data_IF_377944159568
#
_entry.id   IF_377944159568
#
_cell.length_a   1.000
_cell.length_b   1.000
_cell.length_c   1.000
_cell.angle_alpha   90.00
_cell.angle_beta   90.00
_cell.angle_gamma   90.00
#
_symmetry.space_group_name_H-M   'P 1'
#
loop_
_entity.id
_entity.type
_entity.pdbx_description
1 polymer ?
#
# COMPACT_ATOMS: atom_id res chain seq x y z
N UNK A 1 -28.01 -0.89 37.12
CA UNK A 1 -27.82 -1.96 35.91
C UNK A 1 -25.94 -2.22 35.76
N UNK A 2 -25.66 -3.59 36.45
CA UNK A 2 -24.52 -4.00 36.25
C UNK A 2 -24.62 -3.85 34.29
N UNK A 3 -23.76 -2.43 34.17
CA UNK A 3 -22.64 -2.57 32.47
C UNK A 3 -21.55 -3.65 32.53
N UNK A 4 -22.07 -4.47 32.31
CA UNK A 4 -21.03 -6.13 31.60
C UNK A 4 -20.01 -5.25 31.18
N UNK A 5 -18.96 -4.96 31.26
CA UNK A 5 -18.05 -4.25 30.38
C UNK A 5 -17.60 -5.80 28.92
N UNK A 6 -18.09 -5.38 28.12
CA UNK A 6 -18.16 -6.41 26.97
C UNK A 6 -16.47 -6.24 26.56
N UNK A 7 -16.08 -7.65 26.41
CA UNK A 7 -14.74 -7.27 25.59
C UNK A 7 -14.82 -7.28 24.07
N UNK A 8 -13.52 -6.44 23.93
CA UNK A 8 -13.22 -6.19 22.44
C UNK A 8 -11.90 -6.75 21.75
N UNK A 9 -11.73 -6.76 20.95
CA UNK A 9 -10.68 -6.98 19.83
C UNK A 9 -10.23 -5.70 19.18
N UNK A 10 -9.05 -5.29 18.88
CA UNK A 10 -8.52 -4.43 18.05
C UNK A 10 -7.88 -4.83 16.43
N UNK A 11 -8.31 -3.83 15.58
CA UNK A 11 -7.96 -4.76 13.78
C UNK A 11 -7.39 -3.68 13.34
N UNK A 12 -5.65 -3.23 13.57
CA UNK A 12 -4.76 -2.60 12.98
C UNK A 12 -4.47 -2.37 11.10
N UNK A 13 -4.68 -1.44 10.55
CA UNK A 13 -4.68 -1.76 8.77
C UNK A 13 -3.47 -0.80 9.18
N UNK A 14 -2.15 -1.42 8.27
CA UNK A 14 -1.11 -0.54 8.15
C UNK A 14 -0.87 -0.51 6.69
N UNK A 15 -0.88 0.73 6.24
CA UNK A 15 -0.35 0.66 4.91
C UNK A 15 1.05 1.26 4.61
N UNK A 16 1.33 2.21 3.16
CA UNK A 16 2.71 2.80 2.89
C UNK A 16 3.03 3.44 3.58
N UNK A 17 2.01 4.66 4.08
CA UNK A 17 2.41 5.67 5.06
C UNK A 17 2.98 5.85 5.99
N UNK A 18 3.12 4.16 6.70
CA UNK A 18 3.17 4.11 8.18
C UNK A 18 4.87 3.74 7.95
N UNK A 19 5.55 3.46 6.57
CA UNK A 19 6.85 2.90 6.39
C UNK A 19 7.16 4.64 6.02
N UNK A 20 6.25 5.12 5.24
CA UNK A 20 7.14 6.62 4.58
C UNK A 20 7.10 7.66 6.52
N UNK A 21 6.53 7.45 6.80
CA UNK A 21 6.41 8.16 8.46
C UNK A 21 7.91 7.05 9.01
N UNK A 22 7.78 6.25 8.98
CA UNK A 22 8.84 5.96 9.31
C UNK A 22 10.25 6.35 8.64
N UNK A 23 9.94 6.90 7.51
CA UNK A 23 10.78 7.90 6.63
C UNK A 23 11.72 6.33 5.75
N UNK A 24 11.03 5.48 5.37
CA UNK A 24 11.07 4.18 4.11
C UNK A 24 10.76 4.69 2.52
N UNK A 25 11.71 5.30 1.69
CA UNK A 25 11.18 5.61 0.44
C UNK A 25 9.96 4.35 -0.20
N UNK A 26 9.02 4.25 -0.02
CA UNK A 26 8.05 3.41 -0.28
C UNK A 26 6.87 3.43 -1.19
N UNK A 27 7.07 4.73 -1.82
CA UNK A 27 5.97 5.18 -2.90
C UNK A 27 6.52 4.19 -4.48
N UNK A 28 5.00 4.45 -5.17
CA UNK A 28 5.66 3.76 -6.46
C UNK A 28 6.16 4.80 -7.26
N UNK A 29 6.12 5.98 -6.84
CA UNK A 29 7.09 7.46 -8.11
C UNK A 29 8.69 6.57 -7.20
N UNK A 30 8.98 6.59 -6.17
CA UNK A 30 10.39 6.56 -5.81
C UNK A 30 10.90 5.24 -6.26
N UNK A 31 9.66 4.12 -6.46
CA UNK A 31 10.17 2.58 -7.00
C UNK A 31 10.59 2.95 -8.57
N UNK A 32 9.82 3.50 -9.11
CA UNK A 32 9.94 3.86 -10.94
C UNK A 32 11.16 4.54 -11.40
N UNK A 33 11.33 6.03 -9.94
CA UNK A 33 12.77 6.50 -10.39
C UNK A 33 13.88 5.67 -10.11
N UNK A 34 13.77 4.90 -8.75
CA UNK A 34 14.79 3.67 -8.89
C UNK A 34 15.15 2.93 -10.04
N UNK A 35 14.22 2.33 -10.05
CA UNK A 35 14.27 0.80 -11.46
C UNK A 35 14.79 1.70 -12.68
N UNK A 36 14.14 2.83 -12.94
CA UNK A 36 14.89 3.37 -14.14
C UNK A 36 16.50 3.94 -13.96
N UNK A 37 16.59 4.28 -12.96
CA UNK A 37 18.36 4.64 -12.70
C UNK A 37 19.30 3.34 -12.55
N UNK A 38 18.34 2.26 -11.69
CA UNK A 38 19.01 0.85 -11.86
C UNK A 38 19.60 0.15 -13.20
N UNK A 39 18.49 0.87 -13.95
CA UNK A 39 18.29 -0.35 -15.45
C UNK A 39 19.46 0.42 -16.76
N UNK A 40 19.53 2.02 -16.10
CA UNK A 40 20.38 3.10 -16.81
C UNK A 40 22.06 2.29 -16.51
N UNK A 41 21.83 2.46 -14.90
CA UNK A 41 23.23 2.28 -14.70
C UNK A 41 23.62 0.80 -15.14
N UNK A 42 22.84 -0.37 -15.13
CA UNK A 42 23.19 -1.78 -15.70
C UNK A 42 23.35 -1.41 -16.98
N UNK A 43 22.88 -0.78 -17.97
CA UNK A 43 23.30 -0.51 -19.18
C UNK A 43 24.62 -0.06 -19.34
N UNK A 44 24.86 0.91 -18.89
CA UNK A 44 25.87 1.78 -18.77
C UNK A 44 27.49 0.80 -18.18
N UNK A 45 27.15 -0.47 -17.75
CA UNK A 45 27.88 -0.96 -17.47
C UNK A 45 28.52 -1.71 -18.45
N UNK A 46 27.14 -2.76 -18.73
CA UNK A 46 27.01 -3.81 -19.67
C UNK A 46 25.80 -3.42 -20.88
N UNK A 47 26.32 -2.66 -21.97
CA UNK A 47 25.41 -2.40 -23.00
C UNK A 47 24.41 -3.34 -23.37
N UNK A 48 25.37 -5.00 -23.40
CA UNK A 48 24.02 -6.31 -23.71
C UNK A 48 22.89 -6.52 -23.03
N UNK A 49 22.79 -5.73 -21.90
CA UNK A 49 21.37 -5.75 -21.05
C UNK A 49 20.26 -5.65 -21.43
N UNK A 50 19.08 -6.24 -20.98
CA UNK A 50 17.77 -6.05 -22.10
C UNK A 50 16.89 -6.21 -21.27
N UNK A 51 15.83 -5.23 -21.69
CA UNK A 51 14.62 -4.90 -20.81
C UNK A 51 13.37 -4.80 -21.64
N UNK A 52 12.51 -5.40 -21.06
CA UNK A 52 11.23 -5.54 -22.30
C UNK A 52 10.28 -4.73 -22.29
N UNK A 53 10.51 -3.61 -21.26
CA UNK A 53 9.75 -2.26 -21.45
C UNK A 53 10.24 -1.41 -22.37
N UNK A 54 11.48 -1.09 -22.46
CA UNK A 54 12.28 -0.17 -23.26
C UNK A 54 13.86 -0.56 -23.47
N UNK A 55 14.31 -0.17 -24.50
CA UNK A 55 15.84 -0.01 -25.06
C UNK A 55 16.54 0.96 -24.70
N UNK A 56 17.66 1.10 -24.85
CA UNK A 56 18.22 1.67 -24.47
C UNK A 56 19.49 1.62 -26.05
N UNK A 57 20.30 2.77 -26.26
CA UNK A 57 21.45 2.67 -27.07
C UNK A 57 21.77 4.19 -26.80
N UNK A 58 23.30 4.15 -27.22
CA UNK A 58 24.62 4.78 -27.15
C UNK A 58 23.99 5.66 -27.76
N UNK A 59 23.44 7.34 -27.20
CA UNK A 59 23.19 8.23 -28.57
C UNK A 59 24.87 8.82 -28.47
N UNK A 60 25.22 9.14 -27.59
CA UNK A 60 26.51 9.68 -27.26
C UNK A 60 28.02 9.53 -27.83
N UNK A 61 28.54 10.76 -28.49
CA UNK A 61 29.76 10.86 -28.58
C UNK A 61 30.86 10.68 -27.17
N UNK A 62 30.18 11.12 -26.08
CA UNK A 62 30.94 10.49 -24.88
C UNK A 62 30.41 9.53 -23.75
N UNK A 63 31.31 9.10 -23.07
CA UNK A 63 31.18 7.70 -22.15
C UNK A 63 29.97 8.94 -21.00
N UNK A 64 28.80 8.12 -20.64
CA UNK A 64 27.73 8.60 -19.84
C UNK A 64 29.01 7.89 -18.49
N UNK A 65 28.84 8.52 -17.45
CA UNK A 65 29.54 7.75 -16.41
C UNK A 65 28.22 7.13 -15.38
N UNK A 66 28.17 5.79 -14.74
CA UNK A 66 27.34 5.01 -14.25
C UNK A 66 26.16 5.98 -13.12
N UNK A 67 27.03 6.88 -12.68
CA UNK A 67 26.54 7.44 -11.39
C UNK A 67 25.68 8.87 -11.40
N UNK A 68 26.16 9.20 -12.95
CA UNK A 68 24.94 10.43 -13.73
C UNK A 68 23.73 10.68 -13.07
N UNK A 69 22.92 9.65 -13.58
CA UNK A 69 21.52 9.75 -13.38
C UNK A 69 21.33 9.80 -11.70
N UNK A 70 22.30 9.31 -10.68
CA UNK A 70 21.07 9.66 -9.17
C UNK A 70 21.21 10.68 -8.91
N UNK A 71 21.39 11.93 -9.43
CA UNK A 71 21.13 12.90 -8.99
C UNK A 71 19.81 13.61 -9.46
N UNK A 72 18.93 12.79 -9.72
CA UNK A 72 17.60 12.90 -10.66
C UNK A 72 16.75 12.42 -9.57
N UNK A 73 15.98 13.82 -9.05
CA UNK A 73 14.78 13.17 -7.66
C UNK A 73 13.32 12.90 -8.65
N UNK A 74 12.83 13.22 -9.85
CA UNK A 74 11.94 13.43 -10.27
C UNK A 74 11.37 12.57 -12.30
N UNK A 75 10.68 11.43 -11.69
CA UNK A 75 11.04 10.72 -13.04
C UNK A 75 10.55 11.50 -14.32
N UNK A 76 10.03 12.72 -14.42
CA UNK A 76 10.44 13.60 -15.65
C UNK A 76 11.97 13.90 -16.34
N UNK A 77 12.48 14.47 -15.21
CA UNK A 77 13.67 14.22 -15.25
C UNK A 77 14.62 13.72 -16.23
N UNK A 78 14.42 12.05 -14.99
CA UNK A 78 15.05 11.52 -15.64
C UNK A 78 15.21 10.93 -17.16
N UNK A 79 13.89 10.83 -17.04
CA UNK A 79 13.37 10.31 -18.40
C UNK A 79 13.71 10.85 -19.61
N UNK A 80 13.67 12.50 -19.70
CA UNK A 80 14.34 13.51 -20.36
C UNK A 80 15.99 13.00 -20.60
N UNK A 81 16.35 12.85 -19.68
CA UNK A 81 18.02 12.71 -20.11
C UNK A 81 17.98 11.53 -20.10
N UNK A 82 17.35 10.21 -19.66
CA UNK A 82 17.40 9.11 -20.65
C UNK A 82 17.51 8.66 -22.09
N UNK A 83 16.02 9.65 -22.28
CA UNK A 83 16.12 9.66 -24.12
C UNK A 83 17.04 10.83 -24.47
N UNK A 84 17.69 11.48 -24.23
CA UNK A 84 19.12 12.50 -24.71
C UNK A 84 20.03 11.54 -24.51
N UNK A 85 20.63 11.14 -23.27
CA UNK A 85 21.66 10.24 -23.63
C UNK A 85 21.70 8.85 -23.74
N UNK A 86 20.52 8.37 -23.76
CA UNK A 86 20.77 6.92 -23.73
C UNK A 86 19.55 6.55 -24.40
N UNK A 87 18.95 7.38 -26.01
CA UNK A 87 17.82 7.15 -26.88
C UNK A 87 16.78 6.17 -26.16
N UNK A 88 16.31 6.28 -25.17
CA UNK A 88 15.51 5.76 -24.40
C UNK A 88 14.45 5.26 -25.42
N UNK A 89 13.93 4.04 -25.77
CA UNK A 89 12.67 3.69 -26.76
C UNK A 89 11.71 3.11 -25.82
N UNK A 90 10.86 3.33 -25.38
CA UNK A 90 9.67 2.56 -24.99
C UNK A 90 8.67 1.69 -25.84
N UNK A 91 8.82 0.10 -25.45
CA UNK A 91 8.18 -0.82 -25.75
C UNK A 91 6.96 -1.42 -25.61
N UNK A 92 7.01 -0.64 -24.44
CA UNK A 92 5.26 -1.52 -23.47
C UNK A 92 4.26 0.02 -23.31
N UNK A 93 3.44 0.37 -23.69
CA UNK A 93 2.43 1.20 -23.91
C UNK A 93 2.07 1.60 -22.53
N UNK A 94 1.71 0.34 -21.84
CA UNK A 94 1.14 0.74 -20.16
C UNK A 94 2.08 1.47 -19.67
N UNK A 95 3.98 1.14 -19.60
CA UNK A 95 4.81 1.50 -19.29
C UNK A 95 5.06 2.79 -19.48
N UNK A 96 4.59 3.28 -20.85
CA UNK A 96 4.87 4.82 -21.34
C UNK A 96 3.80 5.39 -20.66
N UNK A 97 2.56 5.03 -20.20
CA UNK A 97 1.77 5.63 -19.77
C UNK A 97 2.05 5.91 -18.13
N UNK A 98 2.39 5.01 -17.64
CA UNK A 98 3.05 5.19 -16.38
C UNK A 98 4.31 6.44 -15.58
N UNK A 99 5.02 6.52 -17.20
CA UNK A 99 5.99 7.33 -17.25
C UNK A 99 5.26 8.91 -17.71
N UNK A 100 4.69 9.21 -18.41
CA UNK A 100 4.26 9.90 -19.06
C UNK A 100 2.80 10.84 -18.31
N UNK A 101 1.79 9.86 -18.18
CA UNK A 101 0.88 10.72 -17.83
C UNK A 101 0.23 10.48 -15.58
N UNK A 102 0.87 9.27 -15.40
CA UNK A 102 1.07 9.45 -13.94
C UNK A 102 2.05 9.91 -13.46
N UNK A 103 3.27 10.12 -13.68
CA UNK A 103 4.40 11.12 -13.62
C UNK A 103 4.19 12.10 -13.34
N UNK A 104 2.96 13.19 -13.90
CA UNK A 104 3.03 14.78 -13.72
C UNK A 104 2.06 14.50 -12.73
N UNK A 105 1.74 13.65 -12.23
CA UNK A 105 0.92 13.92 -10.69
C UNK A 105 1.90 13.29 -9.63
N UNK A 106 1.26 14.49 -8.39
CA UNK A 106 2.28 14.25 -6.96
C UNK A 106 2.43 12.63 -6.96
N UNK A 107 1.26 11.57 -7.34
CA UNK A 107 1.11 10.04 -6.99
C UNK A 107 1.16 9.31 -8.06
N UNK A 108 1.71 8.42 -8.12
CA UNK A 108 1.53 7.49 -9.20
C UNK A 108 0.87 6.19 -8.38
N UNK A 109 -0.38 5.70 -8.87
CA UNK A 109 -1.52 4.71 -8.33
C UNK A 109 -1.28 3.64 -9.79
N UNK A 110 -0.26 2.66 -9.46
CA UNK A 110 -0.02 1.93 -10.62
C UNK A 110 -1.00 0.87 -10.96
N UNK A 111 -1.51 0.40 -9.96
CA UNK A 111 -2.57 -0.13 -9.58
C UNK A 111 -4.05 0.31 -10.23
N UNK A 112 -4.10 1.55 -9.92
CA UNK A 112 -5.75 2.03 -10.30
C UNK A 112 -5.54 1.86 -12.10
N UNK A 113 -3.79 3.06 -12.48
CA UNK A 113 -3.28 2.97 -13.68
C UNK A 113 -3.62 1.41 -14.73
N UNK A 114 -3.13 0.62 -13.89
CA UNK A 114 -3.52 -0.80 -14.52
C UNK A 114 -5.11 -1.28 -14.70
N UNK A 115 -5.82 -0.63 -14.19
CA UNK A 115 -7.36 -1.42 -14.13
C UNK A 115 -7.95 -0.41 -15.38
N UNK A 116 -7.43 1.21 -15.47
CA UNK A 116 -7.82 1.96 -16.60
C UNK A 116 -7.59 1.45 -17.63
N UNK A 117 -6.29 1.00 -17.95
CA UNK A 117 -5.92 0.80 -19.15
C UNK A 117 -6.17 -0.43 -19.64
N UNK A 118 -6.83 -1.69 -18.99
CA UNK A 118 -7.67 -2.95 -18.92
C UNK A 118 -8.75 -2.60 -19.46
N UNK A 119 -9.79 -1.50 -18.74
CA UNK A 119 -10.56 -1.12 -19.54
C UNK A 119 -10.50 -0.26 -20.71
N UNK A 120 -9.65 0.25 -21.12
CA UNK A 120 -9.04 1.51 -22.41
C UNK A 120 -9.34 -0.38 -22.97
N UNK A 121 -8.14 -0.71 -23.16
CA UNK A 121 -7.76 -1.99 -23.75
C UNK A 121 -8.97 -2.68 -24.44
N UNK A 122 -9.93 -3.43 -23.54
CA UNK A 122 -11.07 -4.05 -23.33
C UNK A 122 -12.16 -2.97 -24.61
N UNK A 123 -12.82 -1.78 -23.83
CA UNK A 123 -13.89 -1.29 -24.57
C UNK A 123 -13.00 -0.88 -26.28
N UNK A 124 -11.86 0.00 -26.27
CA UNK A 124 -11.59 0.68 -27.39
C UNK A 124 -11.14 -0.31 -28.31
N UNK A 125 -10.70 -1.53 -28.40
CA UNK A 125 -10.23 -2.33 -29.08
C UNK A 125 -10.47 -3.67 -29.52
N UNK A 126 -12.17 -3.87 -29.24
CA UNK A 126 -12.18 -5.21 -29.46
C UNK A 126 -11.85 -6.30 -30.45
N UNK A 127 -11.45 -5.92 -31.16
CA UNK A 127 -10.29 -7.11 -32.29
C UNK A 127 -9.15 -7.09 -31.54
N UNK A 128 -8.31 -6.55 -31.12
CA UNK A 128 -7.21 -6.40 -30.73
C UNK A 128 -6.64 -6.60 -29.30
N UNK A 129 -8.04 -6.68 -28.06
CA UNK A 129 -7.52 -6.32 -26.97
C UNK A 129 -6.50 -7.47 -25.80
N UNK A 130 -7.04 -8.69 -26.33
CA UNK A 130 -6.04 -9.84 -26.27
C UNK A 130 -4.52 -9.65 -26.12
N UNK A 131 -3.84 -8.93 -27.14
CA UNK A 131 -2.52 -8.86 -26.99
C UNK A 131 -1.90 -7.52 -25.86
N UNK A 132 -2.99 -6.91 -26.17
CA UNK A 132 -2.50 -5.43 -25.23
C UNK A 132 -2.98 -5.55 -23.65
N UNK A 133 -3.75 -6.59 -23.49
CA UNK A 133 -4.23 -6.86 -21.92
C UNK A 133 -3.06 -7.79 -21.72
N UNK A 134 -2.17 -8.28 -22.79
CA UNK A 134 -0.95 -9.71 -22.17
C UNK A 134 -0.10 -8.43 -21.60
N UNK A 135 0.26 -7.66 -23.02
CA UNK A 135 1.44 -6.77 -22.59
C UNK A 135 1.05 -6.00 -21.59
N UNK A 136 -0.13 -5.67 -21.31
CA UNK A 136 -0.29 -5.04 -20.34
C UNK A 136 0.00 -5.89 -18.59
N UNK A 137 -0.52 -6.95 -18.25
CA UNK A 137 0.12 -8.00 -17.65
C UNK A 137 1.36 -8.46 -17.50
N UNK A 138 2.46 -8.55 -18.55
CA UNK A 138 3.47 -8.57 -18.76
C UNK A 138 4.43 -7.42 -17.65
N UNK A 139 4.08 -5.79 -18.23
CA UNK A 139 4.74 -5.00 -17.11
C UNK A 139 4.22 -4.84 -16.16
N UNK A 140 3.05 -5.30 -15.38
CA UNK A 140 2.92 -5.48 -14.18
C UNK A 140 4.08 -6.88 -13.63
N UNK A 141 3.64 -7.81 -14.25
CA UNK A 141 4.89 -8.58 -14.27
C UNK A 141 6.45 -8.48 -13.71
N UNK A 142 6.90 -7.65 -14.64
CA UNK A 142 8.32 -7.04 -14.61
C UNK A 142 8.57 -6.04 -13.48
N UNK A 143 7.16 -5.04 -12.98
CA UNK A 143 7.19 -4.26 -12.15
C UNK A 143 7.00 -4.65 -10.71
N UNK A 144 6.07 -5.75 -10.82
CA UNK A 144 6.46 -6.39 -9.43
C UNK A 144 7.54 -7.35 -8.70
N UNK A 145 8.27 -7.73 -10.00
CA UNK A 145 10.01 -8.07 -9.73
C UNK A 145 10.87 -6.80 -9.33
N UNK A 146 10.37 -6.03 -9.94
CA UNK A 146 11.51 -4.36 -9.47
C UNK A 146 11.02 -4.09 -8.03
N UNK A 147 9.89 -4.16 -8.03
CA UNK A 147 9.60 -3.35 -6.67
C UNK A 147 9.64 -4.17 -5.35
N UNK A 148 9.63 -5.71 -5.79
CA UNK A 148 10.54 -6.29 -4.79
C UNK A 148 12.03 -6.49 -4.30
N UNK A 149 12.88 -6.18 -5.55
CA UNK A 149 14.30 -5.81 -5.02
C UNK A 149 14.48 -4.63 -4.52
N UNK A 150 13.36 -3.27 -4.85
CA UNK A 150 13.82 -1.83 -4.53
C UNK A 150 13.07 -2.11 -2.62
N UNK A 151 12.28 -2.91 -2.74
CA UNK A 151 12.12 -2.86 -1.70
C UNK A 151 12.84 -3.43 -0.07
N UNK A 152 13.39 -4.68 -0.76
CA UNK A 152 14.31 -5.58 0.08
C UNK A 152 15.52 -4.73 0.39
N UNK A 153 16.28 -3.54 -1.08
CA UNK A 153 17.22 -2.46 -0.39
C UNK A 153 16.23 -1.31 0.14
N UNK A 154 15.44 -1.13 0.27
CA UNK A 154 15.19 0.18 1.03
C UNK A 154 15.01 -0.37 3.15
N UNK A 155 14.49 -1.67 2.83
CA UNK A 155 14.72 -2.59 4.00
C UNK A 155 16.43 -2.40 5.01
N UNK A 156 16.93 -3.09 3.59
CA UNK A 156 18.23 -2.90 4.27
C UNK A 156 19.24 -1.99 4.93
N UNK A 157 19.10 -0.87 4.13
CA UNK A 157 19.50 0.31 4.51
C UNK A 157 19.00 1.35 5.51
N UNK A 158 18.85 0.65 6.30
CA UNK A 158 17.93 1.19 7.39
C UNK A 158 18.88 1.24 8.66
N UNK A 159 18.98 1.88 9.88
CA UNK A 159 19.63 1.76 11.24
C UNK A 159 18.53 1.46 12.16
N UNK A 160 18.53 0.39 12.92
CA UNK A 160 17.25 -0.20 13.79
C UNK A 160 16.91 0.64 15.02
N UNK A 161 17.33 1.88 14.68
CA UNK A 161 16.72 2.74 16.24
C UNK A 161 15.70 3.94 15.93
N UNK A 162 15.13 3.92 14.78
CA UNK A 162 13.94 4.60 13.75
C UNK A 162 13.19 4.66 14.43
N UNK A 163 12.42 2.96 15.23
CA UNK A 163 11.14 2.91 15.61
C UNK A 163 10.89 3.11 16.81
N UNK A 164 11.72 3.57 17.92
CA UNK A 164 11.88 3.98 19.59
C UNK A 164 10.56 5.51 18.95
N UNK A 165 10.78 6.24 18.41
CA UNK A 165 10.07 7.42 17.85
C UNK A 165 8.54 7.19 17.85
N UNK A 166 8.10 5.96 17.91
CA UNK A 166 6.78 5.25 17.72
C UNK A 166 5.99 4.67 18.97
N UNK A 167 7.07 4.91 20.30
CA UNK A 167 6.70 4.08 21.43
C UNK A 167 5.30 4.90 21.84
N UNK A 168 4.98 6.34 21.70
CA UNK A 168 3.66 6.26 22.31
C UNK A 168 2.34 6.15 21.40
N UNK A 169 2.68 6.03 19.82
CA UNK A 169 1.51 5.58 18.96
C UNK A 169 1.31 3.78 19.53
N UNK A 170 2.45 3.26 19.57
CA UNK A 170 1.87 1.83 20.48
C UNK A 170 1.37 1.90 21.33
N UNK A 171 1.41 2.51 22.48
CA UNK A 171 1.13 2.50 23.44
C UNK A 171 -0.65 2.98 23.35
N UNK A 172 -0.47 3.99 22.41
CA UNK A 172 -2.13 4.54 22.25
C UNK A 172 -3.14 3.63 21.35
N UNK A 173 -1.97 2.41 20.62
CA UNK A 173 -2.51 1.40 20.24
C UNK A 173 -2.91 0.27 21.15
N UNK A 174 -2.51 0.07 21.96
CA UNK A 174 -2.77 -0.95 23.00
C UNK A 174 -4.21 -0.33 24.13
N UNK A 175 -4.31 0.78 24.16
CA UNK A 175 -5.42 1.77 25.30
C UNK A 175 -6.60 1.51 24.59
N UNK A 176 -7.43 1.74 25.73
CA UNK A 176 -8.88 2.17 25.12
C UNK A 176 -9.01 3.65 24.58
N UNK A 177 -10.63 3.31 23.94
CA UNK A 177 -10.73 4.52 22.98
C UNK A 177 -11.12 5.52 24.18
N UNK A 178 -10.17 6.68 24.20
CA UNK A 178 -10.88 7.45 25.44
C UNK A 178 -12.39 8.08 25.24
N UNK A 179 -12.89 7.92 26.45
CA UNK A 179 -14.86 8.57 26.83
C UNK A 179 -15.57 9.52 25.92
N UNK A 180 -14.57 10.35 25.67
CA UNK A 180 -15.33 11.09 24.88
C UNK A 180 -15.50 10.97 23.53
N UNK A 181 -14.99 9.58 22.88
CA UNK A 181 -14.94 9.26 21.70
C UNK A 181 -15.66 8.11 21.95
N UNK A 182 -15.89 7.13 22.44
CA UNK A 182 -16.76 6.11 23.30
C UNK A 182 -18.09 6.44 23.34
N UNK A 183 -18.36 7.82 24.21
CA UNK A 183 -19.58 7.92 24.29
C UNK A 183 -20.88 7.53 23.68
N UNK A 184 -20.94 7.57 22.38
CA UNK A 184 -21.80 7.52 21.36
C UNK A 184 -21.76 6.33 20.74
N UNK A 185 -20.87 4.98 21.30
CA UNK A 185 -20.49 3.83 20.10
C UNK A 185 -21.32 3.04 21.25
N UNK A 186 -22.50 2.35 20.83
CA UNK A 186 -23.37 1.42 20.98
C UNK A 186 -22.69 0.15 21.96
N UNK A 187 -22.48 -0.04 22.96
CA UNK A 187 -22.13 -1.57 23.61
C UNK A 187 -20.43 -1.80 23.34
N UNK A 188 -19.76 -0.45 23.53
CA UNK A 188 -18.58 -0.40 24.23
C UNK A 188 -18.30 -0.81 25.22
N UNK A 189 -17.41 -1.41 25.65
CA UNK A 189 -16.18 -2.13 26.87
C UNK A 189 -15.84 -1.25 27.41
N UNK A 190 -16.53 -0.26 27.51
CA UNK A 190 -15.68 1.06 28.96
C UNK A 190 -14.34 1.45 28.48
N UNK A 191 -13.49 1.34 29.40
CA UNK A 191 -12.04 1.67 29.23
C UNK A 191 -11.39 0.40 29.58
N UNK A 192 -11.31 -0.98 29.39
CA UNK A 192 -10.34 -1.75 28.94
C UNK A 192 -10.19 -1.84 27.55
N UNK A 193 -8.84 -2.54 28.21
CA UNK A 193 -8.06 -1.88 26.63
C UNK A 193 -8.43 -3.38 26.18
N UNK A 194 -8.18 -3.24 24.57
CA UNK A 194 -8.65 -4.78 23.73
C UNK A 194 -7.66 -5.80 24.35
N UNK A 195 -8.46 -6.94 24.08
CA UNK A 195 -8.10 -8.48 24.63
C UNK A 195 -7.11 -8.82 23.39
N UNK A 196 -7.14 -8.60 22.32
CA UNK A 196 -6.60 -8.90 21.33
C UNK A 196 -6.00 -7.65 20.00
N UNK A 197 -4.48 -8.02 19.37
CA UNK A 197 -4.13 -7.19 18.53
C UNK A 197 -3.89 -7.95 17.05
N UNK A 198 -5.12 -7.56 16.11
CA UNK A 198 -4.05 -7.72 14.81
C UNK A 198 -4.09 -6.86 13.55
N UNK A 199 -2.59 -6.69 13.55
CA UNK A 199 -2.29 -6.13 12.72
C UNK A 199 -2.22 -6.55 11.12
N UNK A 200 -2.98 -6.38 10.59
CA UNK A 200 -3.72 -6.12 9.00
C UNK A 200 -2.57 -5.33 8.10
N UNK A 201 -1.48 -5.92 7.79
CA UNK A 201 -0.07 -5.04 7.24
C UNK A 201 -0.37 -4.88 5.82
N UNK A 202 -0.56 -4.35 4.82
CA UNK A 202 -0.79 -4.21 3.43
C UNK A 202 0.64 -3.94 3.40
N UNK A 203 2.16 -3.20 3.78
CA UNK A 203 2.83 -3.39 3.56
C UNK A 203 3.91 -4.49 3.05
N UNK A 204 4.54 -4.33 2.22
CA UNK A 204 5.53 -5.12 1.74
C UNK A 204 6.58 -5.83 2.37
N UNK A 205 7.22 -4.71 3.34
CA UNK A 205 8.32 -4.59 4.44
C UNK A 205 7.60 -5.54 5.36
N UNK A 206 8.94 -5.49 6.25
CA UNK A 206 8.80 -6.18 7.91
C UNK A 206 8.67 -5.05 8.79
N UNK A 207 8.31 -3.81 8.59
CA UNK A 207 8.52 -2.81 9.60
C UNK A 207 7.27 -3.19 10.87
N UNK A 208 6.16 -3.58 10.13
CA UNK A 208 5.26 -3.89 11.13
C UNK A 208 5.26 -5.19 12.22
N UNK A 209 6.63 -5.65 11.85
CA UNK A 209 6.92 -6.87 12.64
C UNK A 209 8.42 -6.40 13.74
N UNK A 210 9.29 -5.47 13.20
CA UNK A 210 10.11 -5.25 14.01
C UNK A 210 9.25 -3.82 15.04
N UNK A 211 8.08 -3.20 15.13
CA UNK A 211 7.27 -2.34 15.45
C UNK A 211 7.30 -3.37 16.77
N UNK A 212 6.13 -4.54 16.40
CA UNK A 212 5.49 -5.28 17.49
C UNK A 212 6.53 -6.39 18.11
N UNK A 213 7.59 -6.39 17.32
CA UNK A 213 8.83 -6.68 18.22
C UNK A 213 9.10 -6.29 19.46
N UNK A 214 9.64 -4.72 19.36
CA UNK A 214 10.01 -3.76 20.12
C UNK A 214 8.94 -3.66 21.56
N UNK A 215 7.61 -3.44 21.37
CA UNK A 215 6.43 -3.46 21.88
C UNK A 215 6.22 -4.64 22.89
N UNK A 216 6.30 -5.79 22.51
CA UNK A 216 6.46 -6.94 23.06
C UNK A 216 7.19 -7.29 24.42
N UNK A 217 8.40 -6.81 24.25
CA UNK A 217 9.08 -7.08 25.86
C UNK A 217 8.45 -6.12 26.88
N UNK A 218 7.20 -5.77 26.71
CA UNK A 218 6.92 -4.91 27.62
C UNK A 218 5.76 -5.29 28.21
N UNK A 219 4.85 -5.72 27.61
CA UNK A 219 3.73 -6.38 27.77
C UNK A 219 3.06 -7.62 27.16
N UNK A 220 4.12 -8.72 27.86
CA UNK A 220 3.78 -10.40 27.33
C UNK A 220 2.14 -11.00 27.70
N UNK A 221 1.53 -9.97 27.96
CA UNK A 221 -0.22 -10.54 28.28
C UNK A 221 -0.79 -10.22 26.98
N UNK A 222 -0.71 -9.53 25.94
CA UNK A 222 -1.71 -9.08 25.38
C UNK A 222 -1.15 -9.88 24.04
N UNK A 223 -2.47 -10.61 23.26
CA UNK A 223 -2.56 -11.64 21.77
C UNK A 223 -1.83 -10.61 20.95
N UNK A 224 -0.52 -10.40 19.92
CA UNK A 224 -1.07 -9.19 19.29
C UNK A 224 -0.64 -10.36 17.96
N UNK A 225 -1.11 -10.40 16.94
CA UNK A 225 -0.85 -11.15 15.38
C UNK A 225 -0.88 -10.40 14.19
N UNK A 226 0.15 -10.59 13.37
CA UNK A 226 0.23 -10.27 12.11
C UNK A 226 -0.05 -10.51 10.85
N UNK A 227 -1.22 -10.18 10.24
CA UNK A 227 -1.58 -10.47 8.59
C UNK A 227 -0.84 -10.07 7.31
N UNK A 228 0.09 -10.37 7.22
CA UNK A 228 0.78 -9.48 5.64
C UNK A 228 0.55 -9.82 4.90
N UNK A 229 -0.98 -8.94 4.45
CA UNK A 229 -2.56 -9.54 3.72
C UNK A 229 -2.09 -9.63 2.08
N UNK A 230 -0.89 -8.57 1.10
CA UNK A 230 -0.42 -8.71 0.27
C UNK A 230 0.69 -9.72 0.29
N UNK A 231 1.52 -10.26 0.95
CA UNK A 231 2.66 -10.93 1.01
C UNK A 231 3.67 -9.79 1.67
N UNK A 232 4.64 -10.67 1.62
CA UNK A 232 5.66 -9.74 2.10
C UNK A 232 6.68 -10.45 1.04
N UNK A 233 8.13 -9.13 1.14
CA UNK A 233 8.94 -9.36 0.23
C UNK A 233 10.26 -10.60 1.12
N UNK A 234 10.29 -10.95 2.15
CA UNK A 234 10.97 -11.58 3.11
C UNK A 234 10.13 -13.18 3.30
N UNK A 235 8.99 -13.15 2.20
CA UNK A 235 8.32 -14.63 2.55
C UNK A 235 8.06 -15.27 1.22
N UNK A 236 8.87 -16.10 0.69
CA UNK A 236 8.99 -17.23 -0.62
C UNK A 236 7.41 -17.73 -0.49
N UNK A 237 6.81 -18.22 0.65
CA UNK A 237 5.82 -18.81 0.43
C UNK A 237 4.23 -17.79 0.78
N UNK A 238 4.46 -16.59 0.85
CA UNK A 238 3.70 -15.29 1.05
C UNK A 238 4.03 -14.44 0.02
N UNK A 239 4.29 -14.51 -0.86
CA UNK A 239 5.23 -13.43 -2.01
C UNK A 239 3.72 -12.29 -2.53
N UNK A 240 4.50 -10.78 -2.97
CA UNK A 240 3.69 -9.77 -2.82
C UNK A 240 2.84 -10.15 -3.75
N UNK A 241 1.70 -9.31 -3.42
CA UNK A 241 0.71 -9.48 -3.88
C UNK A 241 0.42 -7.93 -4.41
N UNK A 242 0.75 -7.94 -6.24
CA UNK A 242 0.46 -6.56 -6.40
C UNK A 242 -0.68 -6.76 -7.87
N UNK A 243 -1.70 -5.60 -8.03
CA UNK A 243 -2.67 -5.63 -8.69
C UNK A 243 -3.86 -4.69 -8.31
N UNK A 244 -4.89 -4.92 -8.70
CA UNK A 244 -6.29 -3.82 -8.77
C UNK A 244 -7.19 -5.19 -7.56
N UNK A 245 -7.95 -4.54 -6.75
CA UNK A 245 -8.71 -5.29 -5.78
C UNK A 245 -10.19 -4.22 -5.87
N UNK A 246 -10.71 -4.07 -6.46
CA UNK A 246 -11.83 -3.82 -6.34
C UNK A 246 -12.92 -4.57 -7.86
N UNK A 247 -13.70 -5.58 -7.01
CA UNK A 247 -14.39 -6.65 -7.65
C UNK A 247 -15.58 -5.88 -7.80
N UNK A 248 -16.28 -4.82 -6.96
CA UNK A 248 -17.61 -4.38 -6.60
C UNK A 248 -18.13 -3.52 -8.20
N UNK A 249 -17.42 -3.41 -9.09
CA UNK A 249 -17.65 -2.24 -10.17
C UNK A 249 -18.51 -2.77 -11.36
N UNK A 250 -19.12 -2.68 -12.29
CA UNK A 250 -20.12 -3.42 -13.29
C UNK A 250 -19.17 -3.85 -14.77
N UNK A 251 -18.10 -2.77 -14.65
CA UNK A 251 -16.54 -2.84 -15.51
C UNK A 251 -16.11 -4.18 -15.34
N UNK A 252 -16.00 -4.35 -13.65
CA UNK A 252 -15.26 -5.75 -12.89
C UNK A 252 -16.24 -6.69 -13.68
N UNK A 253 -17.75 -6.72 -13.71
CA UNK A 253 -18.46 -8.03 -14.31
C UNK A 253 -18.48 -8.17 -15.62
N UNK A 254 -18.54 -7.22 -16.19
CA UNK A 254 -17.77 -7.46 -17.36
C UNK A 254 -16.72 -8.39 -18.31
N UNK A 255 -15.38 -7.50 -17.44
CA UNK A 255 -14.21 -8.44 -17.73
C UNK A 255 -14.99 -10.51 -16.83
N UNK A 256 -15.62 -10.44 -16.18
CA UNK A 256 -15.48 -11.91 -14.91
C UNK A 256 -16.38 -12.60 -16.27
N UNK A 257 -17.48 -12.40 -17.23
CA UNK A 257 -18.42 -13.12 -17.78
C UNK A 257 -17.39 -13.17 -19.60
N UNK A 258 -16.14 -12.70 -19.50
CA UNK A 258 -14.75 -13.49 -20.72
C UNK A 258 -14.32 -14.63 -20.50
N UNK A 259 -14.92 -15.43 -21.31
CA UNK A 259 -13.67 -16.41 -21.43
C UNK A 259 -12.14 -16.30 -21.33
N UNK A 260 -11.75 -15.02 -20.81
CA UNK A 260 -10.50 -14.59 -21.06
C UNK A 260 -9.69 -14.70 -19.86
N UNK A 261 -9.02 -15.66 -18.83
CA UNK A 261 -8.46 -14.90 -17.77
C UNK A 261 -7.13 -13.82 -17.49
N UNK A 262 -6.96 -13.49 -18.48
CA UNK A 262 -6.03 -12.46 -18.88
C UNK A 262 -6.41 -11.11 -18.26
N UNK A 263 -7.84 -11.28 -17.90
CA UNK A 263 -8.34 -10.07 -17.85
C UNK A 263 -8.78 -9.84 -16.04
N UNK A 264 -8.42 -11.11 -15.79
CA UNK A 264 -8.91 -11.42 -13.79
C UNK A 264 -6.92 -11.29 -13.49
N UNK A 265 -6.19 -11.53 -14.08
CA UNK A 265 -4.63 -12.14 -13.96
C UNK A 265 -4.03 -10.97 -12.60
N UNK A 266 -4.44 -10.00 -12.72
CA UNK A 266 -4.02 -9.02 -11.68
C UNK A 266 -4.80 -8.79 -10.70
N UNK A 267 -6.02 -8.94 -10.84
CA UNK A 267 -6.96 -9.16 -9.35
C UNK A 267 -6.54 -9.72 -8.11
N UNK A 268 -6.35 -9.01 -6.70
CA UNK A 268 -6.05 -9.30 -5.91
C UNK A 268 -6.73 -10.17 -5.18
N UNK A 269 -8.27 -10.35 -5.04
CA UNK A 269 -8.79 -11.42 -4.52
C UNK A 269 -8.80 -12.88 -4.99
N UNK A 270 -8.47 -12.72 -5.95
CA UNK A 270 -7.89 -14.48 -6.68
C UNK A 270 -6.12 -14.85 -6.50
N UNK A 271 -5.64 -13.77 -5.53
CA UNK A 271 -4.40 -14.42 -5.31
C UNK A 271 -3.97 -14.66 -3.73
N UNK A 272 -5.42 -14.08 -2.91
CA UNK A 272 -5.76 -14.41 -1.42
C UNK A 272 -5.29 -15.67 -1.25
N UNK A 273 -6.12 -16.83 -1.93
CA UNK A 273 -6.36 -18.32 -1.46
C UNK A 273 -4.98 -18.84 -1.45
N UNK A 274 -3.45 -18.34 -1.88
CA UNK A 274 -2.27 -18.80 -1.63
C UNK A 274 -1.93 -18.91 -0.52
N UNK A 275 -2.39 -18.22 0.74
CA UNK A 275 -1.87 -18.35 2.07
C UNK A 275 -3.70 -18.75 2.73
N UNK A 276 -3.42 -18.82 3.87
CA UNK A 276 -4.75 -19.25 4.95
C UNK A 276 -4.73 -17.63 5.82
N UNK A 277 -4.14 -16.36 5.01
CA UNK A 277 -3.90 -14.88 5.97
C UNK A 277 -5.45 -14.55 5.43
N UNK A 278 -6.01 -14.48 4.16
CA UNK A 278 -7.41 -14.21 4.31
C UNK A 278 -8.37 -14.75 4.98
N UNK A 279 -8.51 -16.32 5.18
CA UNK A 279 -9.14 -16.74 6.09
C UNK A 279 -8.83 -16.97 7.46
N UNK A 280 -7.57 -16.18 8.06
CA UNK A 280 -7.42 -16.01 9.23
C UNK A 280 -7.78 -14.41 9.63
N UNK A 281 -7.76 -13.45 8.65
CA UNK A 281 -8.58 -12.65 8.84
C UNK A 281 -9.98 -12.34 9.28
N UNK A 282 -10.58 -13.36 8.36
CA UNK A 282 -12.37 -13.55 8.32
C UNK A 282 -12.55 -14.12 9.76
N UNK A 283 -11.87 -15.22 10.62
CA UNK A 283 -11.46 -15.52 11.61
C UNK A 283 -11.59 -15.08 12.78
N UNK A 284 -10.82 -13.93 12.41
CA UNK A 284 -10.70 -12.90 13.43
C UNK A 284 -12.15 -12.04 13.73
N UNK A 285 -12.50 -11.98 12.29
CA UNK A 285 -13.48 -10.06 12.60
C UNK A 285 -14.60 -11.29 13.10
N UNK A 286 -15.07 -12.41 12.93
CA UNK A 286 -16.24 -13.37 13.54
C UNK A 286 -15.75 -13.27 14.75
N UNK A 287 -15.08 -13.41 15.54
CA UNK A 287 -14.80 -13.85 16.71
C UNK A 287 -15.82 -13.09 17.77
N UNK A 288 -14.86 -11.57 18.21
CA UNK A 288 -15.72 -11.27 18.61
C UNK A 288 -15.86 -9.41 18.11
N UNK A 289 -15.94 -8.22 18.81
CA UNK A 289 -16.49 -7.17 18.94
C UNK A 289 -14.90 -6.74 18.41
N UNK A 290 -14.81 -5.74 17.35
CA UNK A 290 -13.75 -5.06 17.29
C UNK A 290 -14.07 -3.38 16.62
N UNK A 291 -12.86 -2.84 17.13
CA UNK A 291 -12.23 -1.43 16.31
C UNK A 291 -11.56 -1.50 15.46
N UNK A 292 -11.30 -0.78 14.75
CA UNK A 292 -10.06 -0.50 13.02
C UNK A 292 -9.43 0.87 13.64
N UNK A 293 -8.08 0.66 14.03
CA UNK A 293 -7.52 1.92 13.71
C UNK A 293 -6.18 1.58 12.31
N UNK A 294 -6.86 3.07 11.68
CA UNK A 294 -6.00 2.78 10.24
C UNK A 294 -4.79 3.66 10.42
N UNK A 295 -3.54 2.87 10.17
CA UNK A 295 -2.28 3.54 10.08
C UNK A 295 -1.75 3.64 8.45
N UNK A 296 -1.48 5.13 8.33
CA UNK A 296 -0.93 4.99 6.95
C UNK A 296 -1.40 4.68 5.65
N UNK A 297 -2.54 3.68 5.56
CA UNK A 297 -3.22 3.65 4.51
C UNK A 297 -3.90 4.07 3.57
N UNK A 298 -3.59 4.52 2.27
CA UNK A 298 -4.40 5.21 1.63
C UNK A 298 -5.69 4.89 1.48
N UNK A 299 -6.62 3.63 1.67
CA UNK A 299 -8.12 3.42 1.75
C UNK A 299 -8.30 3.76 0.25
N UNK A 300 -7.85 3.25 -1.03
CA UNK A 300 -7.56 3.79 -2.37
C UNK A 300 -8.81 2.46 -2.66
N UNK A 301 -9.15 2.30 -4.20
CA UNK A 301 -9.99 1.62 -5.02
C UNK A 301 -9.77 0.00 -4.95
N UNK A 302 -8.27 -0.01 -5.21
CA UNK A 302 -7.14 -0.76 -5.42
C UNK A 302 -7.62 -2.24 -4.14
N UNK A 303 -8.34 -1.51 -2.88
CA UNK A 303 -8.58 -2.90 -1.85
C UNK A 303 -9.97 -2.54 -1.31
N UNK A 304 -10.89 -2.26 -1.92
CA UNK A 304 -11.96 -1.79 -1.71
C UNK A 304 -12.83 -2.84 -1.27
N UNK A 305 -12.81 -4.04 -1.72
CA UNK A 305 -13.32 -5.72 -1.63
C UNK A 305 -12.76 -6.03 -0.13
N UNK A 306 -11.60 -5.90 0.16
CA UNK A 306 -11.55 -5.99 1.37
C UNK A 306 -11.69 -5.28 2.77
N UNK A 307 -11.48 -4.00 2.40
CA UNK A 307 -11.60 -2.76 3.24
C UNK A 307 -13.30 -2.76 3.43
N UNK A 308 -14.21 -2.94 2.80
CA UNK A 308 -15.36 -2.99 2.63
C UNK A 308 -15.95 -4.42 3.50
N UNK A 309 -15.05 -5.82 3.38
CA UNK A 309 -15.63 -6.34 4.25
C UNK A 309 -15.29 -6.15 5.85
N UNK A 310 -14.01 -5.54 6.43
CA UNK A 310 -13.74 -5.24 7.58
C UNK A 310 -14.82 -4.02 8.05
N UNK A 311 -15.09 -3.29 6.84
CA UNK A 311 -15.47 -1.81 7.65
C UNK A 311 -17.24 -1.65 7.71
N UNK A 312 -17.96 -2.96 6.78
CA UNK A 312 -19.33 -3.20 7.16
C UNK A 312 -19.39 -4.35 7.85
N UNK A 313 -18.47 -4.76 8.39
CA UNK A 313 -18.90 -6.46 9.32
C UNK A 313 -19.88 -5.93 10.75
N UNK A 314 -20.29 -6.79 10.73
CA UNK A 314 -21.42 -6.59 11.85
C UNK A 314 -20.50 -6.35 13.47
N UNK A 315 -19.72 -7.23 13.50
CA UNK A 315 -18.56 -6.83 14.80
C UNK A 315 -17.47 -5.35 14.60
N UNK A 316 -17.90 -4.81 13.70
CA UNK A 316 -16.95 -3.58 13.72
C UNK A 316 -18.05 -2.83 14.63
N UNK A 317 -17.20 -1.69 15.49
CA UNK A 317 -17.84 -0.86 16.42
C UNK A 317 -17.41 0.59 15.98
N UNK A 318 -16.20 0.41 15.60
CA UNK A 318 -15.14 2.22 15.42
C UNK A 318 -14.46 1.68 14.69
N UNK A 319 -14.24 2.83 13.89
CA UNK A 319 -12.81 3.55 12.72
C UNK A 319 -12.59 4.67 12.93
N UNK A 320 -10.38 4.17 13.64
CA UNK A 320 -10.07 5.35 14.40
C UNK A 320 -9.32 5.48 12.97
N UNK A 321 -9.77 6.60 12.15
CA UNK A 321 -8.36 7.25 10.90
C UNK A 321 -7.05 8.01 11.95
N UNK A 322 -5.85 7.63 11.72
CA UNK A 322 -4.88 8.16 12.72
C UNK A 322 -4.30 9.08 10.99
N UNK A 323 -3.37 10.53 11.24
CA UNK A 323 -3.00 11.31 10.55
C UNK A 323 -1.94 11.87 10.34
N UNK A 324 -0.82 12.40 9.28
CA UNK A 324 0.12 12.78 9.42
C UNK A 324 0.06 14.66 9.73
N UNK A 325 -0.52 15.37 9.15
CA UNK A 325 -0.39 16.81 9.20
C UNK A 325 -1.69 17.44 10.12
N UNK A 326 -2.90 17.20 9.16
CA UNK A 326 -3.87 18.55 9.92
C UNK A 326 -5.26 17.37 9.19
N UNK A 327 -6.10 18.51 9.10
CA UNK A 327 -7.49 17.88 9.12
C UNK A 327 -7.87 18.43 7.78
N UNK A 328 -6.78 18.96 6.81
CA UNK A 328 -7.08 18.44 5.22
C UNK A 328 -6.85 17.18 4.44
N UNK A 329 -5.84 16.69 5.69
CA UNK A 329 -5.33 15.15 5.04
C UNK A 329 -6.54 14.19 5.69
N UNK A 330 -6.65 14.66 6.81
CA UNK A 330 -7.87 13.86 7.67
C UNK A 330 -8.98 14.00 6.81
N UNK A 331 -9.44 14.76 6.12
CA UNK A 331 -10.80 14.70 5.32
C UNK A 331 -10.71 14.18 3.80
N UNK A 332 -9.50 14.43 3.11
CA UNK A 332 -9.44 13.36 2.14
C UNK A 332 -9.37 11.87 2.67
N UNK A 333 -8.61 11.16 3.63
CA UNK A 333 -8.68 10.11 4.31
C UNK A 333 -10.26 9.83 4.54
N UNK A 334 -11.15 10.35 5.09
CA UNK A 334 -12.41 9.76 5.16
C UNK A 334 -13.47 10.26 4.38
N UNK A 335 -12.97 10.76 3.02
CA UNK A 335 -13.55 10.46 1.36
C UNK A 335 -13.40 9.00 1.05
N UNK A 336 -11.94 8.55 1.10
CA UNK A 336 -11.39 7.19 0.26
C UNK A 336 -11.89 6.00 0.96
N UNK A 337 -12.42 6.30 2.63
CA UNK A 337 -12.94 5.95 4.04
C UNK A 337 -14.79 5.24 3.85
N UNK A 338 -14.85 6.71 2.96
CA UNK A 338 -16.73 6.31 2.46
C UNK A 338 -16.99 5.76 1.09
N UNK A 339 -15.90 5.00 0.53
CA UNK A 339 -16.12 4.89 -1.12
C UNK A 339 -15.92 3.31 -0.47
N UNK A 340 -15.69 2.65 0.66
CA UNK A 340 -15.81 1.36 1.27
C UNK A 340 -16.78 1.42 1.78
N UNK A 341 -18.05 1.90 1.63
CA UNK A 341 -19.48 1.68 2.38
C UNK A 341 -20.26 1.76 1.67
N UNK A 342 -20.95 0.96 1.22
CA UNK A 342 -22.75 1.11 0.89
C UNK A 342 -23.43 1.15 1.76
N UNK A 343 -23.40 1.34 3.16
CA UNK A 343 -23.90 1.88 4.29
C UNK A 343 -23.84 3.21 4.38
N UNK A 344 -24.12 4.78 4.04
CA UNK A 344 -23.54 5.44 4.41
C UNK A 344 -24.34 6.20 5.77
N UNK A 345 -25.10 5.54 6.12
CA UNK A 345 -25.41 6.04 7.75
C UNK A 345 -24.48 5.20 8.81
N UNK A 346 -24.77 3.66 8.61
CA UNK A 346 -23.35 2.84 9.05
C UNK A 346 -21.65 3.65 8.98
N UNK A 347 -21.67 4.23 7.69
CA UNK A 347 -20.12 5.20 8.11
C UNK A 347 -20.04 6.08 9.01
N UNK A 348 -21.11 6.79 9.34
CA UNK A 348 -21.08 8.13 10.10
C UNK A 348 -21.42 7.14 11.35
N UNK A 349 -21.56 6.23 11.64
CA UNK A 349 -21.98 5.69 13.04
C UNK A 349 -20.44 5.43 13.68
N UNK A 350 -19.54 4.84 12.49
CA UNK A 350 -18.38 4.32 12.96
C UNK A 350 -17.41 4.97 12.76
N UNK A 351 -17.01 5.67 12.20
CA UNK A 351 -15.71 6.66 11.92
C UNK A 351 -16.19 7.48 12.85
N UNK A 352 -15.00 7.36 13.37
CA UNK A 352 -14.37 8.57 14.67
C UNK A 352 -14.50 9.97 13.96
N UNK A 353 -14.94 11.31 14.63
CA UNK A 353 -14.41 12.29 14.70
C UNK A 353 -12.81 12.76 14.55
N UNK A 354 -12.50 13.81 13.60
CA UNK A 354 -11.03 14.45 14.50
C UNK A 354 -10.49 14.90 15.71
N UNK A 355 -9.11 14.13 15.72
CA UNK A 355 -8.76 14.18 16.62
C UNK A 355 -7.19 14.64 16.88
N UNK A 356 -7.09 15.73 17.73
CA UNK A 356 -5.29 16.31 17.39
C UNK A 356 -4.48 15.51 18.04
N UNK A 357 -4.58 14.12 18.80
CA UNK A 357 -3.75 13.39 19.34
C UNK A 357 -3.72 11.80 18.79
N UNK A 358 -4.82 11.80 17.42
CA UNK A 358 -4.27 10.46 16.68
C UNK A 358 -3.66 10.91 15.22
N UNK A 359 -2.17 11.52 15.40
CA UNK A 359 -1.37 11.63 14.22
C UNK A 359 -0.21 10.64 14.61
N UNK A 360 0.09 10.20 13.32
CA UNK A 360 1.42 9.18 13.74
C UNK A 360 2.68 9.85 13.41
N UNK A 361 3.47 9.76 14.31
CA UNK A 361 4.78 10.48 14.19
C UNK A 361 5.53 10.48 13.07
N UNK A 362 6.42 11.44 12.38
CA UNK A 362 7.51 11.38 11.60
C UNK A 362 9.19 11.38 11.67
N UNK A 363 9.69 10.76 11.63
CA UNK A 363 10.91 10.51 11.41
C UNK A 363 11.45 11.60 10.45
N UNK A 364 11.60 12.74 11.44
CA UNK A 364 12.52 14.25 10.83
C UNK A 364 13.75 13.49 9.88
N UNK A 365 13.85 13.67 8.45
CA UNK A 365 14.96 13.79 7.75
C UNK A 365 16.39 14.20 8.17
N UNK A 366 17.33 13.34 8.91
CA UNK A 366 18.52 14.03 9.35
C UNK A 366 19.27 14.71 8.18
N UNK A 367 19.07 15.28 7.23
CA UNK A 367 19.67 15.59 6.13
C UNK A 367 20.02 17.35 5.96
N UNK A 368 19.76 17.55 7.55
CA UNK A 368 20.05 19.07 7.39
C UNK A 368 20.86 19.68 8.80
N UNK A 369 21.61 18.31 9.11
CA UNK A 369 22.76 18.67 10.06
C UNK A 369 24.26 18.31 9.78
N UNK A 370 24.74 18.35 8.77
CA UNK A 370 26.28 18.62 8.28
C UNK A 370 26.06 20.41 7.57
N UNK A 371 26.86 20.77 8.67
CA UNK A 371 27.31 22.33 8.22
C UNK A 371 28.49 22.13 7.36
#
# INVERSE_FOLDING_TARGET
MTTTNKAYNRLVIVGNGFDLALGLNTTYSEFILHYLKAEAKKYIQDPNTTNKLFTFENSSHYRVRPDYFNSKKTIKDLHSDLVSFLKMDIKNYFFEKILTEYSNSRWVDIEQAYYDELKRAFLDTPEGYHSMVKATNECMDILAKGLQLFIIEQQNNRPPDYIERFYTLAEQICESLPENRRKNIKDHAGNNPPESILYLNFNYTNTVKKFVELFRGENEILEVRIIPIHGSVDSPTNPIIFGYGDDTGDEYKTFENQNNPDLLRMIKSFKYPKTSNYHNLLGYLEKDRFEVSILGHSCGLSDRTLLKSVFEHKNCVAIQSYYYKDWEEFFFKTIEISRHFSDKPLMRERLLSFDETAKIPQVIPTWHTLH
#
